data_IF_587381624838
#
_entry.id   IF_587381624838
#
_cell.length_a   1.000
_cell.length_b   1.000
_cell.length_c   1.000
_cell.angle_alpha   90.00
_cell.angle_beta   90.00
_cell.angle_gamma   90.00
#
_symmetry.space_group_name_H-M   'P 1'
#
loop_
_entity.id
_entity.type
_entity.pdbx_description
1 polymer ?
#
# COMPACT_ATOMS: atom_id res chain seq x y z
N UNK A 1 -8.31 -10.54 11.72
CA UNK A 1 -8.00 -11.08 12.90
C UNK A 1 -6.35 -11.01 12.93
N UNK A 2 -5.57 -11.12 12.26
CA UNK A 2 -4.16 -11.05 12.09
C UNK A 2 -3.72 -10.09 12.21
N UNK A 3 -4.00 -8.91 11.63
CA UNK A 3 -3.40 -7.49 11.32
C UNK A 3 -4.36 -6.89 12.73
N UNK A 4 -4.75 -7.21 13.59
CA UNK A 4 -5.09 -6.54 15.20
C UNK A 4 -4.34 -7.32 15.83
N UNK A 5 -3.85 -8.56 15.92
CA UNK A 5 -3.21 -9.29 16.67
C UNK A 5 -1.53 -8.56 16.66
N UNK A 6 -1.11 -8.21 15.40
CA UNK A 6 0.17 -7.91 15.33
C UNK A 6 0.54 -6.31 16.18
N UNK A 7 -0.59 -5.42 16.42
CA UNK A 7 -0.57 -4.14 17.02
C UNK A 7 -0.46 -4.60 19.17
N UNK A 8 -0.10 -5.98 19.78
CA UNK A 8 -0.56 -5.81 21.01
C UNK A 8 0.84 -6.96 21.06
N UNK A 9 2.03 -6.41 22.03
CA UNK A 9 3.09 -6.79 22.17
C UNK A 9 2.98 -8.41 22.40
N UNK A 10 2.40 -9.11 23.18
CA UNK A 10 2.07 -10.31 23.53
C UNK A 10 2.45 -11.07 22.42
N UNK A 11 0.99 -10.74 21.70
CA UNK A 11 0.45 -11.64 20.52
C UNK A 11 1.70 -11.45 18.90
N UNK A 12 2.06 -10.03 19.31
CA UNK A 12 2.46 -9.57 17.86
C UNK A 12 3.78 -10.56 17.18
N UNK A 13 4.74 -11.19 18.30
CA UNK A 13 5.48 -12.31 16.74
C UNK A 13 5.10 -13.37 16.65
N UNK A 14 4.11 -14.18 17.10
CA UNK A 14 3.13 -15.26 16.37
C UNK A 14 2.05 -14.98 15.20
N UNK A 15 1.70 -13.44 15.66
CA UNK A 15 0.78 -12.99 13.87
C UNK A 15 2.10 -12.81 13.31
N UNK A 16 3.13 -12.20 13.77
CA UNK A 16 3.97 -12.07 12.07
C UNK A 16 4.52 -13.84 12.03
N UNK A 17 4.44 -14.39 12.18
CA UNK A 17 5.41 -15.94 11.71
C UNK A 17 3.52 -16.47 10.98
N UNK A 18 2.78 -16.52 11.87
CA UNK A 18 1.17 -17.06 10.99
C UNK A 18 0.84 -15.86 9.69
N UNK A 19 1.04 -14.95 9.30
CA UNK A 19 1.71 -13.97 8.08
C UNK A 19 2.61 -14.40 7.34
N UNK A 20 3.89 -14.48 7.98
CA UNK A 20 4.56 -15.01 6.81
C UNK A 20 4.59 -16.51 6.49
N UNK A 21 3.84 -17.42 7.26
CA UNK A 21 3.44 -18.79 6.57
C UNK A 21 2.04 -18.84 5.54
N UNK A 22 1.30 -17.68 5.90
CA UNK A 22 0.28 -17.16 5.06
C UNK A 22 0.66 -17.28 3.51
N UNK A 23 1.93 -16.03 3.49
CA UNK A 23 2.57 -15.54 2.55
C UNK A 23 2.78 -16.62 1.96
N UNK A 24 3.61 -17.38 2.35
CA UNK A 24 4.53 -18.14 2.01
C UNK A 24 3.77 -19.78 1.21
N UNK A 25 2.66 -19.88 1.45
CA UNK A 25 1.46 -20.95 1.40
C UNK A 25 0.80 -20.42 -0.07
N UNK A 26 0.54 -19.08 -0.23
CA UNK A 26 -0.32 -18.54 -1.41
C UNK A 26 0.77 -18.63 -2.14
N UNK A 27 2.51 -18.21 -2.01
CA UNK A 27 3.23 -17.86 -3.04
C UNK A 27 3.31 -19.54 -3.66
N UNK A 28 3.70 -20.70 -2.89
CA UNK A 28 4.77 -21.66 -3.06
C UNK A 28 3.15 -22.48 -3.71
N UNK A 29 1.68 -22.16 -3.19
CA UNK A 29 0.34 -22.77 -4.15
C UNK A 29 0.34 -21.97 -5.46
N UNK A 30 1.40 -21.17 -5.85
CA UNK A 30 1.13 -20.52 -7.26
C UNK A 30 0.20 -19.62 -7.38
N UNK A 31 -0.68 -18.45 -6.08
CA UNK A 31 -1.22 -17.46 -6.25
C UNK A 31 -0.62 -16.19 -7.03
N UNK A 32 -1.40 -15.86 -8.19
CA UNK A 32 -0.83 -14.54 -8.52
C UNK A 32 -1.49 -13.30 -7.36
N UNK A 33 -0.50 -12.24 -7.47
CA UNK A 33 -1.14 -11.14 -7.02
C UNK A 33 -2.61 -10.49 -7.19
N UNK A 34 -3.65 -11.03 -8.37
CA UNK A 34 -4.79 -10.85 -8.60
C UNK A 34 -5.61 -11.97 -7.89
N UNK A 35 -5.12 -12.82 -7.99
CA UNK A 35 -5.34 -13.65 -6.92
C UNK A 35 -6.21 -13.82 -5.18
N UNK A 36 -4.99 -13.10 -4.82
CA UNK A 36 -5.03 -12.35 -3.46
C UNK A 36 -5.55 -11.42 -3.24
N UNK A 37 -5.85 -10.38 -4.40
CA UNK A 37 -6.37 -9.25 -4.66
C UNK A 37 -8.24 -9.74 -4.36
N UNK A 38 -8.40 -10.85 -4.87
CA UNK A 38 -9.46 -11.15 -5.04
C UNK A 38 -10.37 -12.51 -3.75
N UNK A 39 -8.86 -12.64 -2.91
CA UNK A 39 -9.24 -13.55 -1.79
C UNK A 39 -9.27 -12.07 -0.82
N UNK A 40 -8.70 -11.34 -0.31
CA UNK A 40 -8.82 -10.26 0.34
C UNK A 40 -9.84 -9.34 -0.28
N UNK A 41 -10.77 -9.69 -1.26
CA UNK A 41 -12.38 -8.77 -1.48
C UNK A 41 -11.72 -7.22 -1.57
N UNK A 42 -10.79 -7.91 -2.44
CA UNK A 42 -10.44 -6.09 -2.81
C UNK A 42 -10.92 -5.46 -4.30
N UNK A 43 -12.12 -6.22 -4.92
CA UNK A 43 -11.80 -6.24 -6.40
C UNK A 43 -12.52 -4.76 -6.86
N UNK A 44 -13.08 -3.90 -6.23
CA UNK A 44 -14.16 -3.00 -6.49
C UNK A 44 -13.90 -1.48 -5.41
N UNK A 45 -12.48 -1.62 -4.98
CA UNK A 45 -12.03 -0.89 -3.73
C UNK A 45 -11.32 0.65 -4.22
N UNK A 46 -12.21 1.78 -3.88
CA UNK A 46 -11.67 2.99 -4.05
C UNK A 46 -11.29 3.50 -3.05
N UNK A 47 -10.92 2.91 -1.87
CA UNK A 47 -10.75 3.30 -1.00
C UNK A 47 -9.91 2.01 0.22
N UNK A 48 -8.82 1.98 0.85
CA UNK A 48 -8.30 1.64 1.67
C UNK A 48 -8.74 1.97 3.35
N UNK A 49 -8.85 3.31 3.43
CA UNK A 49 -8.44 3.69 5.12
C UNK A 49 -9.25 3.07 6.04
N UNK A 50 -8.13 2.86 7.05
CA UNK A 50 -8.80 1.84 8.07
C UNK A 50 -9.06 0.41 7.32
N UNK A 51 -8.64 0.17 6.47
CA UNK A 51 -8.75 -1.40 5.66
C UNK A 51 -6.90 -2.40 6.17
N UNK A 52 -6.97 -3.26 6.87
CA UNK A 52 -5.52 -3.22 7.91
C UNK A 52 -4.76 -4.26 6.60
N UNK A 53 -5.67 -4.98 5.74
CA UNK A 53 -5.90 -6.25 5.21
C UNK A 53 -4.93 -5.31 3.77
N UNK A 54 -4.63 -4.43 3.55
CA UNK A 54 -3.56 -3.48 2.49
C UNK A 54 -2.84 -3.61 2.93
N UNK A 55 -1.84 -3.69 4.10
CA UNK A 55 -0.89 -4.35 4.84
C UNK A 55 -0.21 -5.80 4.07
N UNK A 56 -1.51 -6.78 4.15
CA UNK A 56 -1.38 -8.29 3.52
C UNK A 56 -0.78 -8.21 2.52
N UNK A 57 -1.70 -6.96 1.27
CA UNK A 57 -1.70 -7.37 -0.10
C UNK A 57 -0.11 -7.13 -0.69
N UNK A 58 0.23 -5.87 -0.02
CA UNK A 58 1.71 -5.05 -0.29
C UNK A 58 2.66 -6.00 0.23
N UNK A 59 2.51 -6.62 1.26
CA UNK A 59 3.84 -7.52 1.54
C UNK A 59 3.40 -8.70 0.62
N UNK A 60 2.71 -8.97 0.27
CA UNK A 60 2.27 -10.45 -0.64
C UNK A 60 3.22 -10.00 -1.91
N UNK A 61 3.02 -8.70 -2.53
CA UNK A 61 3.68 -7.73 -3.20
C UNK A 61 4.94 -8.30 -3.33
N UNK A 62 5.70 -7.80 -2.35
CA UNK A 62 7.22 -8.08 -1.45
C UNK A 62 7.50 -9.28 -1.51
N UNK A 63 6.80 -10.62 -1.13
CA UNK A 63 7.19 -11.83 -1.34
C UNK A 63 7.41 -12.12 -2.93
N UNK A 64 6.59 -12.00 -3.82
CA UNK A 64 6.49 -12.11 -5.21
C UNK A 64 8.16 -11.85 -5.95
N UNK A 65 8.26 -10.43 -5.51
CA UNK A 65 8.98 -9.73 -5.70
C UNK A 65 10.53 -10.20 -5.65
N UNK A 66 10.45 -10.90 -4.38
CA UNK A 66 11.82 -11.21 -4.07
C UNK A 66 12.35 -12.93 -4.73
N UNK A 67 11.55 -13.38 -5.54
CA UNK A 67 11.83 -14.21 -6.78
C UNK A 67 11.79 -13.70 -7.23
N UNK A 68 11.56 -12.45 -7.99
CA UNK A 68 11.15 -11.81 -9.39
C UNK A 68 12.39 -10.41 -9.50
N UNK A 69 12.96 -10.33 -8.98
CA UNK A 69 13.77 -8.84 -8.97
C UNK A 69 13.75 -8.35 -10.24
N UNK A 70 13.28 -6.87 -10.26
CA UNK A 70 13.27 -6.10 -11.23
C UNK A 70 11.44 -5.80 -11.79
N UNK A 71 10.84 -6.77 -11.10
CA UNK A 71 9.11 -6.77 -11.85
C UNK A 71 8.16 -5.57 -11.62
N UNK A 72 8.93 -4.81 -10.34
CA UNK A 72 8.29 -3.91 -9.53
C UNK A 72 7.15 -2.90 -10.30
N UNK A 73 8.03 -2.24 -11.58
CA UNK A 73 7.31 -1.31 -12.19
C UNK A 73 6.15 -1.62 -13.01
N UNK A 74 6.67 -3.40 -13.24
CA UNK A 74 5.40 -3.90 -14.48
C UNK A 74 3.86 -4.43 -13.24
N UNK A 75 4.37 -4.81 -12.10
CA UNK A 75 3.75 -5.26 -10.94
C UNK A 75 2.68 -4.31 -10.59
N UNK A 76 2.66 -3.19 -10.20
CA UNK A 76 2.51 -1.60 -9.86
C UNK A 76 1.52 -0.90 -10.78
N UNK A 77 2.10 -0.84 -12.11
CA UNK A 77 1.69 -0.90 -13.44
C UNK A 77 0.35 -1.22 -13.72
N UNK A 78 0.61 -2.59 -13.10
CA UNK A 78 -0.72 -3.45 -13.17
C UNK A 78 -2.06 -2.84 -12.47
N UNK A 79 -1.59 -2.82 -11.70
CA UNK A 79 -2.91 -2.56 -10.59
C UNK A 79 -3.35 -1.19 -10.83
N UNK A 80 -2.73 -0.39 -11.84
CA UNK A 80 -3.09 0.90 -12.21
C UNK A 80 -4.86 0.72 -12.92
N UNK A 81 -4.81 -0.58 -13.96
CA UNK A 81 -5.99 -0.88 -14.19
C UNK A 81 -7.23 -1.53 -13.73
N UNK A 82 -7.01 -1.56 -12.00
CA UNK A 82 -8.24 -1.88 -11.37
C UNK A 82 -8.35 -0.98 -10.52
N UNK A 83 -7.61 -0.48 -9.64
CA UNK A 83 -7.49 1.17 -8.78
C UNK A 83 -7.02 2.25 -9.25
N UNK A 84 -7.81 3.25 -9.02
CA UNK A 84 -7.91 4.35 -9.42
C UNK A 84 -7.60 5.60 -8.23
N UNK A 85 -7.37 6.84 -8.37
CA UNK A 85 -7.06 7.78 -7.41
C UNK A 85 -6.91 7.58 -5.73
N UNK A 86 -7.40 7.77 -4.90
CA UNK A 86 -7.38 7.01 -3.62
C UNK A 86 -6.59 5.84 -3.30
N UNK A 87 -7.49 4.77 -3.83
CA UNK A 87 -7.31 3.67 -3.52
C UNK A 87 -5.62 3.00 -3.95
N UNK A 88 -5.28 3.52 -5.52
CA UNK A 88 -4.18 3.60 -6.00
C UNK A 88 -2.80 4.37 -5.27
N UNK A 89 -2.84 5.26 -4.79
CA UNK A 89 -2.14 5.77 -3.97
C UNK A 89 -1.38 5.50 -2.83
N UNK A 90 -2.87 5.29 -1.72
CA UNK A 90 -2.73 4.06 -0.50
C UNK A 90 -2.23 2.93 -0.98
N UNK A 91 -1.84 2.71 -2.40
CA UNK A 91 -1.45 1.27 -2.30
C UNK A 91 0.14 1.60 -2.81
N UNK A 92 0.47 2.53 -3.28
CA UNK A 92 1.76 3.02 -3.84
C UNK A 92 2.92 3.54 -2.54
N UNK A 93 2.17 4.28 -1.30
CA UNK A 93 2.17 4.91 0.01
C UNK A 93 2.68 3.25 0.33
N UNK A 94 1.95 2.53 0.66
CA UNK A 94 1.89 1.35 1.42
C UNK A 94 3.49 0.20 1.02
N UNK A 95 3.63 0.33 -0.34
CA UNK A 95 4.83 -0.21 -1.18
C UNK A 95 6.33 0.27 -1.09
N UNK A 96 6.00 2.07 -1.05
CA UNK A 96 7.24 2.81 -0.45
C UNK A 96 7.35 2.07 0.39
N UNK A 97 7.19 1.40 1.49
CA UNK A 97 7.62 0.75 3.05
C UNK A 97 8.62 0.07 2.69
N UNK A 98 8.55 -0.79 1.21
CA UNK A 98 9.25 -2.31 1.06
C UNK A 98 10.14 -2.01 -0.26
N UNK A 99 11.80 -2.33 0.31
CA UNK A 99 13.10 -1.98 -0.49
C UNK A 99 12.74 -2.48 -1.98
N UNK A 100 12.01 -3.52 -2.42
CA UNK A 100 11.60 -3.97 -2.97
C UNK A 100 10.91 -3.33 -4.40
N UNK A 101 10.45 -2.52 -3.85
CA UNK A 101 9.37 -1.88 -4.20
C UNK A 101 9.43 -0.23 -4.39
N UNK A 102 10.15 0.47 -3.48
CA UNK A 102 10.48 1.65 -3.91
C UNK A 102 10.69 2.78 -4.74
N UNK A 103 11.91 2.17 -5.46
CA UNK A 103 11.92 3.36 -5.92
C UNK A 103 10.73 3.12 -7.32
N UNK A 104 10.74 1.99 -7.45
CA UNK A 104 9.22 2.22 -8.21
C UNK A 104 8.01 2.69 -8.30
N UNK A 105 7.61 2.68 -6.82
CA UNK A 105 6.57 3.48 -5.84
C UNK A 105 6.76 4.86 -6.27
N UNK A 106 7.42 5.67 -6.01
CA UNK A 106 8.03 6.52 -5.69
C UNK A 106 7.91 7.22 -7.59
N UNK A 107 8.36 6.53 -8.34
CA UNK A 107 8.28 6.62 -9.80
C UNK A 107 6.92 6.73 -10.15
N UNK A 108 6.41 6.04 -9.89
CA UNK A 108 4.74 5.89 -10.60
C UNK A 108 3.80 7.34 -9.63
N UNK A 109 4.13 7.00 -8.49
CA UNK A 109 3.67 8.71 -7.98
C UNK A 109 4.28 9.70 -8.40
N UNK A 110 5.65 9.74 -8.55
CA UNK A 110 6.09 11.02 -9.07
C UNK A 110 5.19 10.92 -10.51
N UNK A 111 5.09 10.42 -11.55
CA UNK A 111 4.34 10.83 -12.48
C UNK A 111 2.76 11.10 -12.48
N UNK A 112 2.02 10.72 -11.12
CA UNK A 112 0.51 10.75 -11.05
C UNK A 112 0.32 12.39 -10.51
N UNK A 113 1.67 12.87 -9.32
CA UNK A 113 1.49 14.02 -9.37
C UNK A 113 1.70 15.24 -10.53
N UNK A 114 2.84 14.81 -11.31
CA UNK A 114 2.90 15.31 -12.51
C UNK A 114 1.24 15.68 -13.79
N UNK A 115 1.39 14.21 -13.74
CA UNK A 115 0.04 14.60 -14.57
C UNK A 115 -1.28 15.32 -14.26
N UNK A 116 -1.50 14.96 -12.36
CA UNK A 116 -2.42 16.11 -11.77
C UNK A 116 -1.96 17.72 -11.92
N UNK A 117 -0.87 18.11 -11.93
CA UNK A 117 -0.66 19.90 -11.99
C UNK A 117 -0.77 19.36 -14.08
N UNK A 118 -0.56 18.95 -15.21
CA UNK A 118 -0.57 19.50 -16.08
C UNK A 118 -2.18 19.30 -16.31
N UNK A 119 -3.08 18.08 -15.88
CA UNK A 119 -4.54 18.07 -16.06
C UNK A 119 -5.19 19.60 -15.40
N UNK A 120 -4.41 20.31 -14.58
CA UNK A 120 -5.50 21.26 -13.53
C UNK A 120 -6.21 20.88 -12.40
N UNK A 121 -5.72 20.02 -12.09
CA UNK A 121 -6.58 19.31 -11.24
C UNK A 121 -7.09 19.87 -10.04
N UNK A 122 -8.07 20.19 -9.66
CA UNK A 122 -8.24 20.66 -7.85
C UNK A 122 -6.86 20.13 -6.99
N UNK A 123 -6.61 20.95 -5.89
CA UNK A 123 -5.92 21.02 -5.12
C UNK A 123 -6.84 19.88 -4.23
N UNK A 124 -7.85 20.70 -3.77
CA UNK A 124 -8.46 20.21 -2.92
C UNK A 124 -8.48 17.90 -3.11
N UNK A 125 -8.87 18.09 -4.39
CA UNK A 125 -9.21 16.56 -4.93
C UNK A 125 -7.86 15.81 -5.13
N UNK A 126 -6.63 16.67 -5.06
CA UNK A 126 -5.48 15.89 -5.25
C UNK A 126 -4.88 15.26 -3.69
N UNK A 127 -4.98 16.31 -3.34
CA UNK A 127 -5.01 16.59 -1.77
C UNK A 127 -5.74 14.97 -0.99
N UNK A 128 -6.94 14.51 -1.47
CA UNK A 128 -7.59 13.38 -0.95
C UNK A 128 -7.02 12.28 -1.90
N UNK A 129 -6.79 12.46 -2.83
CA UNK A 129 -6.40 10.97 -3.58
C UNK A 129 -4.85 10.73 -3.36
N UNK A 130 -3.85 11.63 -2.46
CA UNK A 130 -3.26 11.30 -2.69
C UNK A 130 -2.72 11.07 -0.71
N UNK A 131 -4.52 10.79 -0.21
CA UNK A 131 -4.54 10.30 1.15
C UNK A 131 -3.37 11.28 2.22
N UNK A 132 -3.32 12.32 1.95
CA UNK A 132 -2.69 13.50 2.85
C UNK A 132 -3.80 13.93 3.54
N UNK A 133 -5.08 13.61 3.81
CA UNK A 133 -6.46 14.28 4.72
C UNK A 133 -6.02 13.08 5.86
N UNK A 134 -4.84 12.30 5.61
CA UNK A 134 -5.17 10.91 6.53
C UNK A 134 -4.22 10.92 7.63
N UNK A 135 -3.13 12.15 7.03
CA UNK A 135 -1.74 11.61 7.77
C UNK A 135 -2.00 13.14 9.14
N UNK A 136 -3.30 13.36 9.49
CA UNK A 136 -3.17 14.22 10.27
C UNK A 136 -3.08 14.01 11.72
N UNK A 137 -2.94 12.82 11.91
CA UNK A 137 -2.54 12.77 13.71
C UNK A 137 -1.06 12.77 13.78
N UNK A 138 0.00 13.17 12.68
CA UNK A 138 1.19 13.17 12.77
C UNK A 138 1.68 14.67 12.78
N UNK A 139 1.01 15.48 11.55
CA UNK A 139 1.09 16.88 11.62
C UNK A 139 1.12 18.20 12.38
N UNK A 140 -0.40 17.90 13.52
CA UNK A 140 -0.43 18.26 14.94
C UNK A 140 0.50 18.50 16.24
N UNK A 141 1.51 17.31 16.14
CA UNK A 141 2.29 16.96 17.27
C UNK A 141 3.96 17.59 16.86
N UNK A 142 3.95 18.08 15.22
CA UNK A 142 5.36 18.86 14.98
C UNK A 142 5.44 20.59 14.78
N UNK A 143 4.34 21.12 14.44
CA UNK A 143 3.72 22.62 14.33
C UNK A 143 3.82 22.95 16.18
N UNK A 144 2.89 22.31 17.09
CA UNK A 144 2.67 22.79 18.30
C UNK A 144 4.08 22.56 19.18
N UNK A 145 5.43 22.01 18.85
CA UNK A 145 6.76 22.14 19.44
C UNK A 145 7.34 23.23 19.22
N UNK A 146 6.99 24.26 18.22
CA UNK A 146 7.75 25.31 17.76
C UNK A 146 7.63 26.47 18.27
N UNK A 147 6.88 26.48 18.86
CA UNK A 147 5.84 28.14 19.34
C UNK A 147 5.90 27.96 20.78
N UNK A 148 6.63 27.57 21.35
CA UNK A 148 6.55 27.38 22.98
C UNK A 148 7.92 28.38 23.13
#
# INVERSE_FOLDING_TARGET
MLQKAKTTDETRSIAKQLESAQLEMWFSGGKSVDDVLELLDFRMKFDFTGNPLLNTLVSYMDRVLKENPGQATTMLTKLETRFKDRALNQILLAAMKFPSMEKAAIAIQTKKIQGYVANNESPVKVFEWLNLDNVGVNFSATLCSRSG
#
